data_IF_078948865172
#
_entry.id   IF_078948865172
#
_cell.length_a   1.000
_cell.length_b   1.000
_cell.length_c   1.000
_cell.angle_alpha   90.00
_cell.angle_beta   90.00
_cell.angle_gamma   90.00
#
_symmetry.space_group_name_H-M   'P 1'
#
loop_
_entity.id
_entity.type
_entity.pdbx_description
1 polymer ?
#
# COMPACT_ATOMS: atom_id res chain seq x y z
N UNK A 1 -19.01 -20.00 6.57
CA UNK A 1 -18.04 -20.93 5.78
C UNK A 1 -19.09 -21.70 5.70
N UNK A 2 -20.05 -21.99 5.09
CA UNK A 2 -20.32 -23.35 4.38
C UNK A 2 -20.38 -23.59 2.87
N UNK A 3 -19.56 -22.55 2.22
CA UNK A 3 -19.19 -22.82 0.70
C UNK A 3 -17.78 -23.54 0.80
N UNK A 4 -17.07 -23.40 1.81
CA UNK A 4 -15.57 -24.49 1.99
C UNK A 4 -15.82 -25.50 1.63
N UNK A 5 -16.96 -26.23 1.80
CA UNK A 5 -17.36 -27.69 2.22
C UNK A 5 -18.22 -28.27 1.04
N UNK A 6 -18.28 -27.64 -0.11
CA UNK A 6 -19.16 -27.70 -1.62
C UNK A 6 -18.71 -27.63 -2.18
N UNK A 7 -18.58 -29.01 -3.63
CA UNK A 7 -17.72 -29.26 -4.64
C UNK A 7 -17.66 -28.15 -5.30
N UNK A 8 -18.40 -26.67 -5.15
CA UNK A 8 -17.91 -25.13 -5.74
C UNK A 8 -16.95 -24.34 -5.39
N UNK A 9 -16.33 -25.37 -4.35
CA UNK A 9 -14.75 -24.54 -3.16
C UNK A 9 -13.79 -24.59 -4.43
N UNK A 10 -13.81 -25.26 -5.48
CA UNK A 10 -12.81 -25.10 -6.38
C UNK A 10 -12.74 -24.11 -7.92
N UNK A 11 -14.61 -23.27 -7.56
CA UNK A 11 -14.70 -22.12 -8.70
C UNK A 11 -14.42 -20.85 -7.82
N UNK A 12 -14.26 -20.70 -6.11
CA UNK A 12 -13.91 -19.79 -5.58
C UNK A 12 -12.53 -19.44 -5.81
N UNK A 13 -11.93 -17.84 -6.74
CA UNK A 13 -11.24 -17.09 -6.53
C UNK A 13 -10.79 -15.94 -6.10
N UNK A 14 -11.62 -15.74 -5.08
CA UNK A 14 -11.94 -14.31 -4.32
C UNK A 14 -12.43 -14.50 -3.07
N UNK A 15 -12.34 -13.97 -1.68
CA UNK A 15 -12.88 -14.33 -0.72
C UNK A 15 -12.55 -12.47 -0.16
N UNK A 16 -13.66 -11.61 0.34
CA UNK A 16 -13.43 -10.66 1.01
C UNK A 16 -14.19 -11.07 2.55
N UNK A 17 -13.33 -10.85 3.65
CA UNK A 17 -13.86 -10.85 5.17
C UNK A 17 -14.45 -9.11 5.08
N UNK A 18 -15.77 -8.51 5.47
CA UNK A 18 -15.92 -7.70 6.19
C UNK A 18 -16.81 -7.74 7.44
N UNK A 19 -16.88 -6.56 7.86
CA UNK A 19 -17.11 -6.45 8.92
C UNK A 19 -18.69 -6.17 8.74
N UNK A 20 -20.02 -5.97 9.41
CA UNK A 20 -21.50 -5.81 9.26
C UNK A 20 -21.36 -4.76 9.85
N UNK A 21 -21.86 -3.36 8.90
CA UNK A 21 -22.21 -2.02 9.56
C UNK A 21 -23.45 -2.15 9.65
N UNK A 22 -24.45 -1.58 11.27
CA UNK A 22 -25.18 -1.70 10.99
C UNK A 22 -26.00 -0.29 12.04
N UNK A 23 -26.65 0.31 11.68
CA UNK A 23 -27.26 1.16 12.75
C UNK A 23 -27.70 1.36 14.27
N UNK A 24 -27.88 0.52 14.97
CA UNK A 24 -27.63 -0.06 16.00
C UNK A 24 -26.81 -0.94 16.83
N UNK A 25 -25.97 0.10 17.05
CA UNK A 25 -24.79 0.72 17.79
C UNK A 25 -24.16 -0.90 18.53
N UNK A 26 -25.43 -0.96 19.47
CA UNK A 26 -24.56 -2.17 20.81
C UNK A 26 -24.73 -3.51 20.44
N UNK A 27 -26.03 -3.49 19.13
CA UNK A 27 -26.34 -5.17 18.28
C UNK A 27 -24.96 -5.75 17.74
N UNK A 28 -24.31 -4.47 17.18
CA UNK A 28 -23.13 -4.39 15.77
C UNK A 28 -22.16 -5.21 16.72
N UNK A 29 -21.47 -4.27 17.69
CA UNK A 29 -20.38 -4.97 18.60
C UNK A 29 -20.50 -6.11 19.10
N UNK A 30 -21.55 -7.00 19.68
CA UNK A 30 -21.16 -8.09 19.84
C UNK A 30 -21.61 -9.13 18.71
N UNK A 31 -22.35 -8.85 17.00
CA UNK A 31 -22.31 -9.64 16.26
C UNK A 31 -21.03 -9.59 15.56
N UNK A 32 -20.11 -8.54 15.92
CA UNK A 32 -19.12 -8.23 15.44
C UNK A 32 -17.60 -8.75 15.89
N UNK A 33 -17.84 -8.94 17.35
CA UNK A 33 -17.15 -9.59 18.40
C UNK A 33 -17.14 -11.43 18.08
N UNK A 34 -18.48 -11.35 17.76
CA UNK A 34 -18.54 -13.32 17.78
C UNK A 34 -17.93 -13.56 15.92
N UNK A 35 -18.10 -12.25 15.42
CA UNK A 35 -17.73 -12.61 13.88
C UNK A 35 -15.67 -13.13 14.03
N UNK A 36 -14.97 -12.17 14.84
CA UNK A 36 -13.76 -12.16 15.42
C UNK A 36 -13.23 -14.07 16.23
N UNK A 37 -14.58 -14.12 16.70
CA UNK A 37 -14.40 -15.61 17.10
C UNK A 37 -14.65 -16.95 15.93
N UNK A 38 -15.26 -16.82 14.99
CA UNK A 38 -15.70 -17.43 14.37
C UNK A 38 -14.75 -17.52 13.01
N UNK A 39 -14.05 -16.40 12.73
CA UNK A 39 -13.13 -16.28 12.01
C UNK A 39 -12.17 -16.83 12.35
N UNK A 40 -11.39 -16.93 13.83
CA UNK A 40 -10.35 -17.32 14.14
C UNK A 40 -10.46 -18.75 14.18
N UNK A 41 -11.70 -19.40 14.60
CA UNK A 41 -11.82 -20.96 14.24
C UNK A 41 -11.87 -21.85 13.12
N UNK A 42 -11.86 -20.85 11.95
CA UNK A 42 -12.58 -21.30 10.57
C UNK A 42 -11.76 -20.07 9.31
N UNK A 43 -10.81 -19.69 9.65
CA UNK A 43 -9.99 -18.55 8.55
C UNK A 43 -8.70 -19.98 7.80
N UNK A 44 -8.13 -20.54 8.82
CA UNK A 44 -7.22 -21.60 8.30
C UNK A 44 -8.14 -22.67 7.45
N UNK A 45 -9.07 -23.20 7.74
CA UNK A 45 -9.73 -24.31 7.64
C UNK A 45 -10.34 -24.01 5.98
N UNK A 46 -10.78 -23.05 6.37
CA UNK A 46 -11.45 -22.52 4.63
C UNK A 46 -10.48 -21.87 3.81
N UNK A 47 -9.55 -21.50 4.03
CA UNK A 47 -8.48 -21.08 2.98
C UNK A 47 -8.08 -21.94 2.04
N UNK A 48 -7.59 -23.28 3.02
CA UNK A 48 -6.53 -24.72 2.44
C UNK A 48 -7.73 -24.75 1.53
N UNK A 49 -9.29 -24.99 1.57
CA UNK A 49 -10.04 -25.35 1.01
C UNK A 49 -10.56 -25.15 -0.53
N UNK A 50 -9.89 -23.70 -1.15
CA UNK A 50 -9.88 -22.98 -2.11
C UNK A 50 -9.01 -22.99 -3.01
N UNK A 51 -8.04 -23.92 -3.51
CA UNK A 51 -7.24 -24.58 -4.49
C UNK A 51 -6.68 -23.36 -5.53
N UNK A 52 -8.05 -22.80 -5.73
CA UNK A 52 -7.38 -21.66 -6.60
C UNK A 52 -7.69 -20.33 -6.20
N UNK A 53 -7.63 -19.64 -5.12
CA UNK A 53 -8.09 -18.37 -4.61
C UNK A 53 -6.90 -17.62 -5.25
N UNK A 54 -7.17 -16.70 -5.73
CA UNK A 54 -6.32 -15.50 -6.29
C UNK A 54 -6.63 -14.32 -5.51
N UNK A 55 -6.80 -13.45 -4.93
CA UNK A 55 -7.71 -12.53 -4.00
C UNK A 55 -8.01 -12.96 -2.92
N UNK A 56 -7.33 -11.85 -1.91
CA UNK A 56 -7.84 -12.24 -0.58
C UNK A 56 -8.11 -10.48 -0.27
N UNK A 57 -9.39 -10.30 0.55
CA UNK A 57 -9.10 -9.02 1.24
C UNK A 57 -9.71 -8.87 2.55
N UNK A 58 -9.30 -8.04 3.47
CA UNK A 58 -9.42 -8.06 5.25
C UNK A 58 -9.72 -6.94 5.13
N UNK A 59 -11.25 -6.43 5.26
CA UNK A 59 -11.50 -5.02 5.68
C UNK A 59 -11.55 -4.81 7.07
N UNK A 60 -11.33 -3.19 7.28
CA UNK A 60 -11.28 -2.67 8.29
C UNK A 60 -11.83 -2.79 9.70
N UNK A 61 -11.76 -2.95 11.03
CA UNK A 61 -12.49 -3.40 12.01
C UNK A 61 -12.65 -2.34 12.41
N UNK A 62 -14.36 -2.40 12.57
CA UNK A 62 -15.07 -1.08 12.74
C UNK A 62 -14.96 -0.42 13.95
N UNK A 63 -14.36 0.78 14.54
CA UNK A 63 -13.86 1.64 15.46
C UNK A 63 -15.35 1.27 16.66
N UNK A 64 -16.04 0.86 16.57
CA UNK A 64 -17.04 0.53 17.77
C UNK A 64 -16.33 -0.92 18.64
N UNK A 65 -14.87 -1.68 18.06
CA UNK A 65 -14.55 -2.99 18.78
C UNK A 65 -13.56 -2.35 19.33
N UNK A 66 -13.43 -3.13 20.32
CA UNK A 66 -12.20 -2.97 21.70
C UNK A 66 -11.30 -2.91 20.86
N UNK A 67 -10.05 -2.16 21.40
CA UNK A 67 -8.34 -2.49 21.07
C UNK A 67 -8.03 -3.85 20.85
N UNK A 68 -8.59 -4.60 22.10
CA UNK A 68 -8.04 -6.10 22.33
C UNK A 68 -8.63 -6.95 20.92
N UNK A 69 -10.03 -6.73 21.00
CA UNK A 69 -10.59 -7.28 19.50
C UNK A 69 -10.22 -7.08 18.34
N UNK A 70 -9.45 -6.10 17.93
CA UNK A 70 -9.04 -5.54 16.69
C UNK A 70 -7.86 -6.09 16.67
N UNK A 71 -6.67 -6.09 17.88
CA UNK A 71 -5.55 -6.81 17.42
C UNK A 71 -5.88 -7.96 17.57
N UNK A 72 -6.62 -8.78 18.45
CA UNK A 72 -6.88 -10.38 17.80
C UNK A 72 -7.63 -10.57 16.49
N UNK A 73 -8.05 -9.79 16.06
CA UNK A 73 -8.46 -10.10 14.52
C UNK A 73 -7.30 -9.71 13.42
N UNK A 74 -6.28 -8.99 13.29
CA UNK A 74 -4.89 -8.99 12.94
C UNK A 74 -4.33 -9.87 13.42
N UNK A 75 -3.80 -10.30 14.50
CA UNK A 75 -3.28 -11.35 14.84
C UNK A 75 -3.60 -12.97 14.35
N UNK A 76 -4.96 -13.09 14.57
CA UNK A 76 -5.55 -14.39 13.39
C UNK A 76 -5.49 -14.51 11.88
N UNK A 77 -5.42 -13.27 11.63
CA UNK A 77 -5.24 -12.77 9.99
C UNK A 77 -3.21 -13.90 9.45
N UNK A 78 -2.66 -12.67 10.55
CA UNK A 78 -1.18 -13.34 10.26
C UNK A 78 -0.90 -14.51 10.74
N UNK A 79 -1.39 -15.10 11.60
CA UNK A 79 -1.19 -16.15 11.97
C UNK A 79 -1.60 -17.11 11.61
N UNK A 80 -2.72 -17.15 10.49
CA UNK A 80 -3.01 -17.85 9.69
C UNK A 80 -2.31 -17.95 8.25
N UNK A 81 -2.48 -16.68 7.77
CA UNK A 81 -1.66 -16.53 6.66
C UNK A 81 -0.36 -16.78 6.33
N UNK A 82 0.43 -17.22 7.53
CA UNK A 82 1.90 -17.45 7.39
C UNK A 82 1.92 -19.02 7.50
N UNK A 83 0.89 -19.72 7.36
CA UNK A 83 1.30 -21.52 7.48
C UNK A 83 0.18 -21.84 6.08
N UNK A 84 -0.77 -20.77 5.52
CA UNK A 84 -1.64 -21.40 4.97
C UNK A 84 -1.00 -21.38 3.64
N UNK A 85 -0.58 -22.24 2.65
CA UNK A 85 0.29 -22.26 0.78
C UNK A 85 -1.16 -21.40 0.12
N UNK A 86 -0.55 -20.46 -0.20
CA UNK A 86 -1.46 -19.43 -1.22
C UNK A 86 -0.87 -19.54 -2.38
N UNK A 87 -0.88 -20.34 -3.03
CA UNK A 87 0.01 -21.05 -4.30
C UNK A 87 -0.46 -20.26 -5.29
N UNK A 88 -1.54 -19.90 -5.87
CA UNK A 88 -2.41 -19.52 -6.82
C UNK A 88 -2.37 -17.52 -6.40
N UNK A 89 -2.44 -17.01 -5.12
CA UNK A 89 -2.65 -15.95 -4.49
C UNK A 89 -1.62 -14.63 -5.62
N UNK A 90 -3.13 -13.92 -6.17
CA UNK A 90 -1.98 -12.58 -6.88
C UNK A 90 -2.13 -11.41 -6.36
N UNK A 91 -2.94 -11.61 -5.80
CA UNK A 91 -3.67 -9.99 -4.62
C UNK A 91 -3.60 -10.35 -3.41
N UNK A 92 -3.29 -9.71 -2.18
CA UNK A 92 -3.65 -9.43 -0.89
C UNK A 92 -3.60 -8.39 -0.68
N UNK A 93 -4.38 -7.88 -0.36
CA UNK A 93 -5.49 -6.77 0.83
C UNK A 93 -6.11 -7.55 2.37
N UNK A 94 -4.65 -6.49 3.17
CA UNK A 94 -5.80 -6.44 4.51
C UNK A 94 -5.17 -5.05 4.71
N UNK A 95 -6.83 -4.71 5.40
CA UNK A 95 -6.93 -3.35 5.67
C UNK A 95 -7.47 -3.25 7.28
N UNK A 96 -6.71 -2.24 8.07
CA UNK A 96 -6.52 -1.97 9.33
C UNK A 96 -6.53 -0.91 9.76
N UNK A 97 -7.77 0.09 10.45
CA UNK A 97 -7.24 1.32 11.29
C UNK A 97 -7.44 0.38 12.47
N UNK A 98 -6.11 0.62 13.00
CA UNK A 98 -6.35 0.89 14.42
C UNK A 98 -5.12 2.07 14.72
N UNK A 99 -5.91 2.88 15.20
CA UNK A 99 -5.42 3.93 16.22
C UNK A 99 -4.83 4.02 17.54
N UNK A 100 -3.90 3.14 17.88
CA UNK A 100 -3.33 3.03 19.37
C UNK A 100 -2.13 2.82 19.04
N UNK A 101 -0.81 2.58 20.17
CA UNK A 101 0.48 1.55 20.02
C UNK A 101 1.08 0.89 19.95
N UNK A 102 0.23 -0.01 19.01
CA UNK A 102 0.41 -1.52 18.44
C UNK A 102 0.16 -1.86 17.14
N UNK A 103 0.78 -1.10 15.83
CA UNK A 103 -0.43 -1.05 14.86
C UNK A 103 0.48 -1.04 13.49
N UNK A 104 0.41 -1.87 13.25
CA UNK A 104 0.89 -2.33 11.65
C UNK A 104 -0.37 -2.63 10.78
N UNK A 105 -0.72 -1.76 10.02
CA UNK A 105 -1.85 -1.69 8.91
C UNK A 105 -1.07 -2.14 8.05
N UNK A 106 -1.94 -3.29 7.44
CA UNK A 106 -1.81 -3.42 6.05
C UNK A 106 -2.77 -2.51 5.24
N UNK A 107 -2.94 -1.80 4.84
CA UNK A 107 -4.35 -1.74 3.99
C UNK A 107 -3.85 -1.53 2.35
N UNK A 108 -4.74 -2.25 1.57
CA UNK A 108 -4.75 -2.14 0.14
C UNK A 108 -5.61 -1.46 -0.25
N UNK A 109 -5.46 -0.71 -1.26
CA UNK A 109 -6.49 0.24 -1.94
C UNK A 109 -6.95 -0.38 -3.17
N UNK A 110 -7.23 -1.88 -3.82
CA UNK A 110 -7.90 -2.25 -4.81
C UNK A 110 -9.37 -1.52 -5.14
N UNK A 111 -9.44 -0.42 -4.98
CA UNK A 111 -10.29 0.17 -5.29
C UNK A 111 -10.25 0.03 -6.95
N UNK A 112 -10.63 -0.86 -7.35
CA UNK A 112 -11.21 -1.07 -8.76
C UNK A 112 -10.75 0.20 -9.59
N UNK A 113 -9.62 -0.22 -10.69
CA UNK A 113 -8.99 0.50 -12.19
C UNK A 113 -10.73 1.03 -12.51
N UNK A 114 -10.84 2.31 -12.94
CA UNK A 114 -11.29 3.06 -13.42
C UNK A 114 -12.48 3.08 -12.91
N UNK A 115 -13.13 4.25 -11.78
CA UNK A 115 -13.71 5.72 -12.27
C UNK A 115 -13.43 6.33 -11.24
N UNK A 116 -13.63 7.59 -11.77
CA UNK A 116 -12.96 9.04 -11.20
C UNK A 116 -13.73 9.30 -9.87
N UNK A 117 -12.95 10.29 -9.27
CA UNK A 117 -13.91 11.13 -7.84
C UNK A 117 -13.61 10.31 -6.50
N UNK A 118 -12.46 9.53 -6.07
CA UNK A 118 -12.86 9.19 -4.48
C UNK A 118 -11.74 11.05 -3.56
N UNK A 119 -12.73 11.85 -3.58
CA UNK A 119 -12.26 12.62 -2.83
C UNK A 119 -11.50 11.85 -1.40
N UNK A 120 -10.50 12.40 -0.93
CA UNK A 120 -9.84 12.27 0.41
C UNK A 120 -10.95 12.66 0.72
N UNK A 121 -11.42 11.68 2.13
CA UNK A 121 -11.81 11.63 3.11
C UNK A 121 -10.69 12.15 4.22
N UNK A 122 -10.42 13.50 4.59
CA UNK A 122 -9.40 14.53 5.41
C UNK A 122 -9.61 13.62 6.43
N UNK A 123 -9.09 12.34 6.79
CA UNK A 123 -8.97 11.87 7.94
C UNK A 123 -7.81 12.95 8.61
N UNK A 124 -8.61 13.41 9.26
CA UNK A 124 -7.82 14.37 10.57
C UNK A 124 -7.19 13.50 11.70
N UNK A 125 -6.01 12.56 11.16
CA UNK A 125 -5.27 11.98 12.16
C UNK A 125 -4.72 12.66 13.27
N UNK A 126 -5.16 12.15 14.55
CA UNK A 126 -4.42 13.17 15.81
C UNK A 126 -3.13 12.23 15.67
N UNK A 127 -2.12 13.09 15.94
CA UNK A 127 -0.50 12.66 15.56
C UNK A 127 -0.60 11.24 17.00
N UNK A 128 0.60 10.58 16.75
CA UNK A 128 0.65 9.44 17.88
C UNK A 128 1.41 10.42 18.76
N UNK A 129 1.39 9.73 20.07
CA UNK A 129 2.29 10.39 21.38
C UNK A 129 3.47 10.15 21.20
N UNK A 130 4.58 11.02 21.26
CA UNK A 130 5.97 10.29 21.33
C UNK A 130 6.40 9.37 22.15
N UNK A 131 5.65 8.98 22.93
CA UNK A 131 5.86 8.36 23.82
C UNK A 131 5.53 6.58 23.67
N UNK A 132 4.58 6.83 22.48
CA UNK A 132 3.96 5.50 22.02
C UNK A 132 4.83 5.41 20.11
N UNK A 133 5.43 6.53 19.94
CA UNK A 133 6.47 6.07 18.64
C UNK A 133 7.68 5.15 18.53
N UNK A 134 7.91 4.48 20.37
CA UNK A 134 8.94 3.58 20.11
C UNK A 134 8.60 2.52 20.55
N UNK A 135 7.41 1.78 20.01
CA UNK A 135 7.46 0.27 20.67
C UNK A 135 6.48 -0.16 19.33
N UNK A 136 6.68 -1.50 18.42
CA UNK A 136 7.24 -1.26 17.50
C UNK A 136 6.58 -2.06 16.46
N UNK A 137 6.46 -1.51 15.27
CA UNK A 137 5.82 -1.84 13.96
C UNK A 137 7.12 -3.26 13.81
N UNK A 138 8.20 -2.97 13.95
CA UNK A 138 8.83 -4.29 14.08
C UNK A 138 8.73 -5.70 14.12
N UNK A 139 7.96 -5.95 15.78
CA UNK A 139 7.63 -7.15 16.20
C UNK A 139 6.75 -7.89 14.94
N UNK A 140 5.93 -7.10 14.30
CA UNK A 140 4.52 -7.89 13.59
C UNK A 140 5.09 -7.86 12.11
N UNK A 141 6.29 -6.97 11.43
CA UNK A 141 6.56 -6.70 10.18
C UNK A 141 7.29 -7.76 9.68
N UNK A 142 8.40 -8.68 10.79
CA UNK A 142 8.77 -10.06 10.17
C UNK A 142 7.55 -11.52 9.94
N UNK A 143 6.49 -10.86 10.70
CA UNK A 143 5.76 -11.96 10.01
C UNK A 143 4.89 -11.57 9.14
N UNK A 144 4.48 -10.17 8.56
CA UNK A 144 4.18 -9.60 7.10
C UNK A 144 4.99 -9.85 6.22
N UNK A 145 6.47 -9.93 6.33
CA UNK A 145 7.21 -10.16 5.56
C UNK A 145 7.22 -11.41 5.20
N UNK A 146 7.04 -12.70 5.85
CA UNK A 146 6.98 -14.02 5.76
C UNK A 146 6.07 -13.99 4.88
N UNK A 147 4.55 -13.25 4.92
CA UNK A 147 3.61 -13.46 3.64
C UNK A 147 3.58 -13.11 2.42
N UNK A 148 4.42 -12.24 2.31
CA UNK A 148 5.42 -11.78 1.32
C UNK A 148 6.14 -12.41 0.49
N UNK A 149 7.29 -13.15 1.91
CA UNK A 149 8.11 -14.43 0.73
C UNK A 149 7.52 -15.85 0.39
N UNK A 150 6.12 -15.76 0.53
CA UNK A 150 5.48 -17.22 0.44
C UNK A 150 4.49 -17.35 -0.87
N UNK A 151 4.15 -16.03 -1.55
CA UNK A 151 3.43 -15.37 -2.18
C UNK A 151 4.40 -15.48 -3.61
N UNK A 152 4.78 -16.81 -4.40
CA UNK A 152 5.30 -16.44 -5.50
C UNK A 152 4.51 -15.96 -6.78
N UNK A 153 3.38 -15.81 -6.74
CA UNK A 153 2.88 -14.99 -7.95
C UNK A 153 2.38 -13.43 -7.87
N UNK A 154 2.66 -13.09 -6.67
CA UNK A 154 1.82 -12.12 -6.04
C UNK A 154 2.41 -10.99 -7.86
N UNK A 155 0.79 -10.35 -8.14
CA UNK A 155 0.64 -9.27 -8.88
C UNK A 155 0.76 -7.93 -8.93
N UNK A 156 -0.09 -7.44 -7.54
CA UNK A 156 -0.31 -6.32 -6.57
C UNK A 156 0.52 -6.56 -5.41
N UNK A 157 1.05 -5.43 -4.91
CA UNK A 157 1.61 -5.45 -3.40
C UNK A 157 1.10 -3.84 -3.09
N UNK A 158 0.32 -4.16 -1.90
CA UNK A 158 -0.16 -2.91 -1.34
C UNK A 158 0.44 -2.78 0.28
N UNK A 159 1.18 -1.93 0.82
CA UNK A 159 1.84 -1.84 2.44
C UNK A 159 1.24 -0.77 2.86
N UNK A 160 0.32 -0.60 3.92
CA UNK A 160 -0.23 0.53 3.97
C UNK A 160 -0.30 0.86 5.63
N UNK A 161 0.74 1.68 6.29
CA UNK A 161 1.26 1.74 8.23
C UNK A 161 0.08 3.08 7.85
N UNK A 162 -0.65 3.21 9.00
CA UNK A 162 -1.13 4.45 10.01
C UNK A 162 0.48 5.44 10.49
N UNK A 163 1.54 4.30 11.15
CA UNK A 163 2.91 5.14 11.77
C UNK A 163 3.62 4.44 10.48
N UNK A 164 4.91 5.28 10.73
CA UNK A 164 5.68 4.89 9.87
C UNK A 164 6.08 3.54 9.99
N UNK A 165 5.78 2.95 8.87
CA UNK A 165 6.72 1.47 8.74
C UNK A 165 8.15 1.46 8.18
N UNK A 166 9.32 0.85 8.75
CA UNK A 166 10.15 0.62 8.25
C UNK A 166 10.30 -0.88 7.76
N UNK A 167 10.41 -0.53 5.71
CA UNK A 167 10.43 -1.81 5.52
C UNK A 167 11.80 -1.96 4.78
N UNK A 168 12.95 -1.30 5.51
CA UNK A 168 14.13 -2.04 4.29
C UNK A 168 14.97 -2.98 4.95
N UNK A 169 14.21 -3.73 5.82
CA UNK A 169 14.61 -5.20 6.38
C UNK A 169 13.43 -6.27 5.66
N UNK A 170 12.71 -5.57 4.31
CA UNK A 170 12.13 -6.48 3.52
C UNK A 170 12.51 -7.24 2.54
N UNK A 171 12.97 -8.15 2.33
CA UNK A 171 13.43 -8.75 0.97
C UNK A 171 12.38 -9.12 0.11
N UNK A 172 12.23 -9.10 -1.25
CA UNK A 172 11.41 -8.67 -1.78
C UNK A 172 11.60 -10.21 -2.99
N UNK A 173 11.15 -11.18 -3.08
CA UNK A 173 11.80 -12.38 -3.71
C UNK A 173 11.38 -12.34 -5.01
N UNK A 174 12.53 -12.47 -5.72
CA UNK A 174 12.45 -12.84 -7.20
C UNK A 174 11.59 -13.22 -7.91
N UNK A 175 10.81 -14.06 -7.05
CA UNK A 175 10.00 -14.81 -7.71
C UNK A 175 8.47 -14.20 -8.68
N UNK A 176 8.79 -12.58 -7.62
CA UNK A 176 7.21 -12.35 -8.14
C UNK A 176 7.10 -11.51 -9.67
N UNK A 177 6.01 -10.93 -10.32
CA UNK A 177 5.37 -11.04 -10.95
C UNK A 177 4.77 -9.41 -11.07
N UNK A 178 5.49 -8.70 -10.16
CA UNK A 178 4.62 -7.12 -9.46
C UNK A 178 4.22 -6.49 -10.76
N UNK A 179 2.93 -6.35 -10.95
CA UNK A 179 2.42 -5.10 -12.05
C UNK A 179 2.35 -4.02 -10.92
N UNK A 180 1.63 -3.86 -10.23
CA UNK A 180 1.39 -2.93 -9.43
C UNK A 180 1.81 -2.80 -7.86
N UNK A 181 2.45 -1.48 -7.55
CA UNK A 181 3.21 -0.74 -5.91
C UNK A 181 2.48 0.01 -5.23
N UNK A 182 1.68 -0.16 -3.99
CA UNK A 182 1.10 0.61 -3.73
C UNK A 182 1.61 0.50 -2.23
N UNK A 183 2.62 1.96 -2.05
CA UNK A 183 3.12 2.11 -0.74
C UNK A 183 2.06 3.60 0.45
N UNK A 184 1.77 2.94 1.26
CA UNK A 184 2.14 3.99 2.31
C UNK A 184 2.02 4.26 3.95
N UNK A 185 2.71 5.54 4.38
CA UNK A 185 2.77 5.28 5.98
C UNK A 185 4.32 4.59 6.10
N UNK A 186 5.31 4.70 5.20
CA UNK A 186 5.98 3.49 5.07
C UNK A 186 7.68 4.53 4.81
N UNK A 187 8.45 3.70 5.64
CA UNK A 187 10.31 4.68 5.31
C UNK A 187 11.11 3.64 5.02
N UNK A 188 11.71 3.88 3.97
CA UNK A 188 12.55 2.61 2.97
C UNK A 188 13.65 4.08 2.76
N UNK A 189 15.18 3.43 2.48
CA UNK A 189 16.10 3.71 1.83
C UNK A 189 15.77 3.60 0.26
N UNK A 190 16.45 4.73 -0.30
CA UNK A 190 16.64 4.81 -1.85
C UNK A 190 17.22 3.39 -2.73
N UNK A 191 17.95 2.20 -1.81
CA UNK A 191 18.37 1.53 -2.82
C UNK A 191 17.40 0.37 -2.82
N UNK A 192 16.88 0.54 -1.64
CA UNK A 192 15.72 -1.26 -1.41
C UNK A 192 14.17 -0.67 -2.55
N UNK A 193 14.31 0.81 -2.13
CA UNK A 193 12.57 1.27 -2.95
C UNK A 193 13.48 1.40 -4.64
N UNK A 194 14.84 1.16 -4.93
CA UNK A 194 15.19 1.56 -6.57
C UNK A 194 15.33 0.03 -6.88
N UNK A 195 16.11 -1.20 -5.83
CA UNK A 195 16.14 -2.31 -6.28
C UNK A 195 14.36 -2.97 -6.17
N UNK A 196 13.21 -2.76 -5.40
CA UNK A 196 12.14 -2.86 -5.95
C UNK A 196 11.96 -2.49 -7.04
N UNK A 197 11.79 -1.40 -7.64
CA UNK A 197 11.28 -0.69 -9.07
C UNK A 197 12.11 -1.70 -10.16
N UNK A 198 13.16 -1.66 -10.13
CA UNK A 198 14.56 -2.26 -10.73
C UNK A 198 13.44 -3.74 -10.90
N UNK A 199 13.81 -4.33 -10.09
CA UNK A 199 13.63 -5.97 -9.94
C UNK A 199 12.25 -6.35 -11.12
N UNK A 200 11.42 -5.73 -10.96
CA UNK A 200 9.71 -5.25 -11.70
C UNK A 200 9.54 -4.62 -12.44
N UNK A 201 10.51 -3.81 -13.27
CA UNK A 201 10.54 -2.43 -14.38
C UNK A 201 10.00 -2.73 -15.61
N UNK A 202 10.07 -4.06 -16.03
CA UNK A 202 9.16 -4.57 -17.20
C UNK A 202 7.62 -4.38 -17.18
N UNK A 203 7.63 -5.09 -15.59
CA UNK A 203 5.91 -5.01 -15.98
C UNK A 203 4.84 -3.72 -15.15
N UNK A 204 5.81 -3.31 -14.30
CA UNK A 204 5.61 -2.02 -13.39
C UNK A 204 4.34 -1.66 -14.31
N UNK A 205 2.96 -1.27 -13.90
CA UNK A 205 2.43 -0.86 -14.84
C UNK A 205 1.50 1.03 -13.78
N UNK A 206 1.41 0.29 -11.77
CA UNK A 206 0.67 1.45 -11.20
C UNK A 206 1.54 1.12 -10.44
N UNK A 207 2.07 2.91 -9.95
CA UNK A 207 2.56 2.89 -8.69
C UNK A 207 2.19 3.64 -7.76
N UNK A 208 1.65 3.95 -6.46
CA UNK A 208 0.71 4.93 -5.49
C UNK A 208 2.32 4.98 -4.45
N UNK A 209 2.59 5.78 -3.86
CA UNK A 209 3.08 6.65 -2.56
C UNK A 209 2.04 7.39 -2.03
N UNK A 210 1.86 7.01 -0.67
CA UNK A 210 0.66 7.78 -0.17
C UNK A 210 1.89 7.92 1.75
N UNK A 211 2.43 8.63 1.64
CA UNK A 211 3.80 9.41 3.10
C UNK A 211 4.40 8.26 3.19
N UNK A 212 5.40 7.95 1.87
CA UNK A 212 6.93 7.35 1.63
C UNK A 212 7.55 7.93 2.14
N UNK A 213 8.36 8.15 3.03
CA UNK A 213 9.59 8.74 3.79
C UNK A 213 10.71 7.70 3.87
N UNK A 214 11.84 8.49 2.63
CA UNK A 214 13.05 8.23 2.27
C UNK A 214 13.83 8.77 3.22
N UNK A 215 14.41 7.33 3.81
CA UNK A 215 15.23 7.60 5.11
C UNK A 215 16.63 7.59 4.93
N UNK A 216 17.22 7.22 3.73
CA UNK A 216 18.65 7.47 3.08
C UNK A 216 18.48 7.30 1.81
N UNK A 217 19.32 8.85 0.92
CA UNK A 217 18.58 9.18 -0.37
C UNK A 217 18.23 10.51 -0.68
N UNK A 218 18.22 10.79 -2.07
CA UNK A 218 17.03 11.74 -2.59
C UNK A 218 16.01 11.18 -3.88
N UNK A 219 14.83 11.83 -3.76
CA UNK A 219 13.85 11.13 -4.45
C UNK A 219 13.83 11.26 -6.05
N UNK A 220 14.86 12.27 -6.70
CA UNK A 220 15.22 12.49 -7.52
C UNK A 220 15.62 11.17 -8.27
N UNK A 221 16.26 10.27 -7.48
CA UNK A 221 16.78 9.07 -8.40
C UNK A 221 15.47 8.43 -8.47
N UNK A 222 14.96 7.78 -7.78
CA UNK A 222 13.83 7.26 -7.74
C UNK A 222 12.60 7.74 -8.64
N UNK A 223 12.40 8.89 -9.11
CA UNK A 223 11.41 9.44 -9.91
C UNK A 223 12.05 8.97 -11.37
N UNK A 224 14.01 10.20 -11.97
CA UNK A 224 14.29 9.29 -12.87
C UNK A 224 14.22 8.01 -13.25
N UNK A 225 14.12 6.87 -12.34
CA UNK A 225 14.15 5.55 -12.63
C UNK A 225 13.27 5.12 -13.24
N UNK A 226 11.65 5.84 -12.30
CA UNK A 226 10.59 5.47 -13.02
C UNK A 226 10.59 6.37 -13.94
N UNK A 227 11.20 7.41 -14.67
CA UNK A 227 10.36 7.46 -16.30
C UNK A 227 11.57 6.49 -16.98
N UNK A 228 12.07 5.69 -17.01
CA UNK A 228 12.23 4.62 -17.44
C UNK A 228 11.63 3.20 -17.36
N UNK A 229 10.54 3.25 -16.82
CA UNK A 229 9.16 2.16 -16.50
C UNK A 229 8.56 2.40 -17.90
N UNK A 230 8.66 1.40 -18.91
CA UNK A 230 7.83 1.93 -19.93
C UNK A 230 6.71 1.17 -20.09
N UNK A 231 6.03 0.49 -18.87
CA UNK A 231 4.79 -0.12 -19.09
C UNK A 231 4.25 0.31 -17.73
N UNK A 232 4.86 1.94 -17.13
CA UNK A 232 3.92 2.77 -16.23
C UNK A 232 2.96 3.38 -16.87
N UNK A 233 1.94 3.25 -16.30
CA UNK A 233 0.93 3.95 -17.23
C UNK A 233 -0.25 4.86 -16.15
N UNK A 234 0.14 4.48 -14.61
CA UNK A 234 -0.34 4.86 -13.69
C UNK A 234 0.52 5.50 -12.31
N UNK A 235 0.74 6.38 -11.69
CA UNK A 235 1.60 7.06 -10.81
C UNK A 235 0.63 7.82 -9.60
N UNK A 236 0.73 7.62 -8.75
CA UNK A 236 0.17 8.94 -7.47
C UNK A 236 1.34 9.34 -6.72
N UNK A 237 1.42 9.89 -6.41
CA UNK A 237 2.37 10.52 -5.42
C UNK A 237 1.82 11.65 -4.46
N UNK A 238 1.79 11.10 -3.08
CA UNK A 238 0.90 12.01 -1.61
C UNK A 238 2.13 12.45 -0.90
N UNK A 239 1.79 13.37 -0.07
CA UNK A 239 2.64 13.42 1.24
C UNK A 239 3.72 12.51 1.41
N UNK A 240 4.58 12.37 0.11
CA UNK A 240 5.88 11.69 0.46
C UNK A 240 7.45 12.22 1.06
N UNK A 241 8.23 12.30 1.31
CA UNK A 241 9.35 13.38 1.77
C UNK A 241 10.46 12.33 2.03
N UNK A 242 11.50 13.28 2.33
CA UNK A 242 12.87 12.68 3.60
C UNK A 242 11.86 12.24 4.92
N UNK A 243 12.66 11.20 5.44
CA UNK A 243 12.61 10.77 6.74
C UNK A 243 13.28 12.05 7.69
N UNK A 244 12.74 12.97 8.00
CA UNK A 244 13.06 14.10 8.80
C UNK A 244 13.29 13.82 9.97
N UNK A 245 14.46 13.85 10.79
CA UNK A 245 14.28 13.45 12.23
C UNK A 245 13.90 14.52 13.66
N UNK A 246 12.44 14.67 13.39
CA UNK A 246 11.61 15.55 14.17
C UNK A 246 10.58 16.23 13.78
N UNK A 247 10.98 17.01 12.51
CA UNK A 247 9.71 18.33 12.75
C UNK A 247 9.08 17.53 11.52
N UNK A 248 7.90 17.58 11.95
CA UNK A 248 6.42 17.55 11.21
C UNK A 248 5.87 19.00 10.58
N UNK A 249 6.76 19.05 9.15
CA UNK A 249 6.10 20.78 8.61
C UNK A 249 4.98 20.50 8.59
N UNK A 250 4.40 21.43 9.46
CA UNK A 250 2.97 21.93 9.37
C UNK A 250 2.68 22.44 8.45
N UNK A 251 1.53 22.06 7.79
CA UNK A 251 0.57 22.67 7.26
C UNK A 251 0.63 23.95 6.04
N UNK A 252 0.83 23.98 4.93
CA UNK A 252 0.46 24.62 3.79
C UNK A 252 0.94 24.35 2.32
N UNK A 253 -0.40 23.55 1.87
CA UNK A 253 -0.95 22.91 0.59
C UNK A 253 -0.33 21.87 0.40
N UNK A 254 -1.08 20.65 -0.55
CA UNK A 254 -0.81 19.67 -0.53
C UNK A 254 0.20 19.15 -1.66
N UNK A 255 1.24 19.17 -1.02
CA UNK A 255 2.61 18.62 -1.92
C UNK A 255 2.71 17.38 -1.94
N UNK A 256 2.79 16.93 -3.61
CA UNK A 256 2.91 15.56 -3.89
C UNK A 256 4.14 14.69 -3.55
N UNK A 257 5.50 15.82 -3.56
CA UNK A 257 6.63 15.30 -2.76
C UNK A 257 7.16 16.61 -1.68
N UNK A 258 7.07 16.38 -0.41
CA UNK A 258 7.52 17.15 0.36
C UNK A 258 9.25 16.78 0.49
N UNK A 259 9.75 17.71 -0.28
CA UNK A 259 11.11 17.77 -0.20
C UNK A 259 11.51 18.88 -0.04
N UNK A 260 12.69 19.49 0.43
CA UNK A 260 13.81 20.33 0.11
C UNK A 260 14.74 20.42 -0.83
N UNK A 261 14.64 19.09 -2.22
CA UNK A 261 15.13 18.82 -3.10
C UNK A 261 14.37 19.63 -4.20
N UNK A 262 15.08 21.16 -4.45
CA UNK A 262 14.78 21.95 -5.67
C UNK A 262 14.62 20.82 -6.67
N UNK A 263 15.40 20.10 -7.20
CA UNK A 263 15.14 19.35 -8.43
C UNK A 263 13.83 18.03 -8.55
N UNK A 264 13.10 18.21 -7.20
CA UNK A 264 12.33 16.66 -7.32
C UNK A 264 11.43 16.93 -8.01
N UNK A 265 10.87 18.04 -7.97
CA UNK A 265 9.75 18.68 -8.67
C UNK A 265 9.40 18.69 -10.19
N UNK A 266 10.96 19.16 -10.41
CA UNK A 266 11.30 18.78 -11.93
C UNK A 266 11.21 17.41 -13.04
N UNK A 267 11.86 16.99 -12.13
CA UNK A 267 12.14 14.73 -11.94
C UNK A 267 10.61 14.67 -11.95
N UNK A 268 10.00 14.83 -10.95
CA UNK A 268 8.90 14.65 -10.96
C UNK A 268 7.69 15.18 -12.14
N UNK A 269 7.61 16.48 -13.01
CA UNK A 269 7.06 16.48 -13.73
C UNK A 269 7.74 16.08 -15.18
N UNK A 270 8.88 15.29 -14.97
CA UNK A 270 9.13 14.28 -16.23
C UNK A 270 8.94 13.09 -16.52
N UNK A 271 8.30 12.67 -14.49
CA UNK A 271 8.03 11.35 -14.71
C UNK A 271 6.44 11.30 -15.01
N UNK A 272 5.96 12.48 -14.63
CA UNK A 272 4.23 12.49 -15.06
C UNK A 272 4.36 12.62 -16.75
N UNK A 273 4.95 13.67 -17.59
CA UNK A 273 5.27 13.55 -18.77
C UNK A 273 5.23 11.97 -19.80
N UNK A 274 6.39 11.51 -18.67
CA UNK A 274 6.89 10.25 -19.19
C UNK A 274 5.79 9.26 -19.47
N UNK A 275 5.00 9.42 -17.93
CA UNK A 275 3.89 8.23 -18.08
C UNK A 275 2.09 8.88 -19.01
N UNK A 276 2.21 9.66 -19.12
CA UNK A 276 1.31 9.96 -20.28
C UNK A 276 1.78 9.72 -21.82
N UNK A 277 2.65 9.83 -21.97
CA UNK A 277 4.02 9.05 -23.40
C UNK A 277 3.31 8.29 -23.47
N UNK A 278 3.85 7.21 -21.96
CA UNK A 278 3.39 5.56 -22.39
C UNK A 278 1.91 5.30 -22.09
N UNK A 279 0.81 6.49 -21.54
CA UNK A 279 -0.48 5.81 -21.72
C UNK A 279 -1.16 6.23 -22.94
N UNK A 280 -0.77 7.13 -24.20
CA UNK A 280 -0.54 7.50 -25.56
C UNK A 280 -0.46 6.16 -26.16
N UNK A 281 0.70 5.80 -25.94
CA UNK A 281 1.37 4.79 -26.40
C UNK A 281 0.85 3.65 -26.49
N UNK A 282 -0.06 3.21 -25.30
CA UNK A 282 -1.09 2.43 -25.26
C UNK A 282 -2.47 2.56 -25.21
N UNK A 283 -2.71 3.54 -26.02
CA UNK A 283 -4.03 4.10 -26.48
C UNK A 283 -5.15 4.09 -25.31
N UNK A 284 -4.73 5.04 -24.18
CA UNK A 284 -4.96 5.58 -23.04
C UNK A 284 -5.21 7.15 -23.46
N UNK A 285 -5.96 7.36 -22.88
CA UNK A 285 -5.99 9.17 -22.64
C UNK A 285 -5.20 9.68 -22.23
N UNK A 286 -4.16 10.52 -21.64
CA UNK A 286 -3.20 11.23 -20.96
C UNK A 286 -3.90 11.81 -19.41
N UNK A 287 -3.16 11.77 -18.67
CA UNK A 287 -4.00 12.47 -17.66
C UNK A 287 -3.93 14.00 -17.72
N UNK A 288 -5.34 14.67 -17.17
CA UNK A 288 -5.26 16.51 -17.54
C UNK A 288 -4.40 16.78 -16.29
N UNK A 289 -4.24 17.90 -16.26
CA UNK A 289 -3.32 18.87 -15.30
C UNK A 289 -4.14 19.19 -13.84
N UNK A 290 -5.24 18.54 -13.82
CA UNK A 290 -6.04 18.90 -13.16
C UNK A 290 -4.95 17.14 -12.29
N UNK A 291 -5.14 16.30 -12.80
CA UNK A 291 -4.88 14.71 -12.24
C UNK A 291 -2.92 14.82 -12.14
N UNK A 292 -2.55 15.71 -13.08
CA UNK A 292 -1.04 15.65 -13.40
C UNK A 292 -0.16 17.41 -12.95
N UNK A 293 0.04 18.34 -11.76
CA UNK A 293 -0.17 19.54 -12.09
C UNK A 293 1.36 19.77 -12.31
N UNK A 294 2.21 18.96 -12.27
CA UNK A 294 3.79 19.36 -13.00
C UNK A 294 4.10 19.04 -14.43
N UNK A 295 2.54 18.67 -15.51
CA UNK A 295 2.80 18.60 -16.49
C UNK A 295 3.36 19.44 -17.67
N UNK A 296 3.17 21.25 -17.02
CA UNK A 296 3.23 22.55 -17.85
C UNK A 296 5.19 23.47 -17.24
N UNK A 297 5.41 22.56 -16.15
CA UNK A 297 6.84 22.50 -16.10
C UNK A 297 8.16 22.46 -16.86
N UNK A 298 8.90 23.04 -16.68
CA UNK A 298 9.85 22.70 -17.62
C UNK A 298 10.57 21.51 -17.19
N UNK A 299 11.56 21.12 -18.37
CA UNK A 299 12.31 19.74 -17.92
C UNK A 299 13.39 19.88 -17.11
N UNK A 300 13.52 18.96 -16.26
CA UNK A 300 15.15 18.52 -15.69
C UNK A 300 16.22 18.87 -15.84
N UNK A 301 16.13 18.61 -17.33
CA UNK A 301 17.21 18.76 -18.05
C UNK A 301 17.42 20.23 -18.49
N UNK A 302 16.03 20.86 -18.97
CA UNK A 302 16.45 22.22 -19.13
C UNK A 302 16.68 23.03 -18.22
N UNK A 303 16.64 22.89 -17.16
CA UNK A 303 16.70 23.57 -15.86
C UNK A 303 18.14 23.52 -15.06
N UNK A 304 18.81 21.98 -15.21
CA UNK A 304 19.97 21.76 -15.37
C UNK A 304 21.19 22.60 -16.39
N UNK A 305 20.76 22.62 -17.73
CA UNK A 305 21.25 23.46 -18.66
C UNK A 305 21.37 25.04 -17.61
N UNK A 306 19.88 26.11 -17.76
CA UNK A 306 19.83 26.80 -17.31
C UNK A 306 21.07 27.99 -16.21
N UNK A 307 21.10 26.16 -15.23
CA UNK A 307 21.88 26.19 -13.83
C UNK A 307 23.46 26.19 -14.02
N UNK A 308 23.72 25.04 -15.00
CA UNK A 308 25.38 25.18 -15.35
C UNK A 308 25.58 23.47 -14.38
N UNK A 309 24.25 22.86 -14.17
CA UNK A 309 24.97 21.92 -13.26
C UNK A 309 24.73 20.29 -13.69
#
# INVERSE_FOLDING_TARGET
>A
MKLSNRPYSVHVRQIDFGFRYTSAYSLADAVNALYIEDLFGCLFSCLIRFPHLAAIEFHEPPSSLSQDQRRSYVEVIISTLRYVPLSNLRELEVNSDVSSPTRLVLCGYLSRMLHGLFGTSEYHMEPVLPEYASLPNNTYASRLFRIIEIAPNLRSLALHSLDILDIDFLSFPFSFCLGDLFLGGVSVSIQNLLSLINQYSERMSCVNFSRVEINSGIWRRVLLRMCQLLCLLDVNIDYSGYSLTGSYFRHQMPLNIESEGFFDVYALGNLQRQVNSNRIGFGLRPFPETDYRHLKRESLESVLDELNV
#
